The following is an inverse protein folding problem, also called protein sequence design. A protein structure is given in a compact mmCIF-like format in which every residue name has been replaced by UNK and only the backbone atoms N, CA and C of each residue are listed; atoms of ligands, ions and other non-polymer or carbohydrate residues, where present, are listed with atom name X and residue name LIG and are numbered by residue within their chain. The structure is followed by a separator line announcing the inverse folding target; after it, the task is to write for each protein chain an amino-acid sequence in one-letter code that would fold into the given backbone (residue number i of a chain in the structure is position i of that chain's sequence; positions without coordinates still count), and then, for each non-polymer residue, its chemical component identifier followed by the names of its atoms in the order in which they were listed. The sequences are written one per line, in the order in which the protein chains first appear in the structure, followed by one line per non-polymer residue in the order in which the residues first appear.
data_IF_442225498835
#
_entry.id   IF_442225498835
#
_cell.length_a   1.000
_cell.length_b   1.000
_cell.length_c   1.000
_cell.angle_alpha   90.00
_cell.angle_beta   90.00
_cell.angle_gamma   90.00
#
_symmetry.space_group_name_H-M   'P 1'
#
loop_
_entity.id
_entity.type
_entity.pdbx_description
1 polymer ?
#
# COMPACT_ATOMS: atom_id res chain seq x y z
N UNK A 1 4.70 -13.15 -19.63
CA UNK A 1 5.21 -14.45 -19.42
C UNK A 1 5.45 -14.69 -17.82
N UNK A 2 6.73 -13.50 -17.41
CA UNK A 2 6.86 -13.71 -16.00
C UNK A 2 5.81 -13.49 -15.26
N UNK A 3 4.53 -13.04 -15.60
CA UNK A 3 3.32 -12.78 -14.13
C UNK A 3 2.51 -13.99 -14.38
N UNK A 4 2.87 -14.53 -15.37
CA UNK A 4 1.83 -15.85 -15.46
C UNK A 4 2.83 -16.67 -15.35
N UNK A 5 4.06 -16.82 -14.98
CA UNK A 5 4.78 -17.87 -14.42
C UNK A 5 4.80 -17.50 -12.95
N UNK A 6 4.71 -16.15 -12.25
CA UNK A 6 4.90 -15.96 -10.88
C UNK A 6 3.35 -16.56 -10.36
N UNK A 7 2.33 -15.98 -11.18
CA UNK A 7 0.80 -16.99 -10.65
C UNK A 7 0.80 -18.54 -10.70
N UNK A 8 1.40 -18.81 -11.77
CA UNK A 8 1.57 -20.53 -11.83
C UNK A 8 2.40 -21.09 -10.19
N UNK A 9 3.78 -20.36 -10.37
CA UNK A 9 4.08 -20.42 -8.98
C UNK A 9 3.57 -20.42 -7.91
N UNK A 10 2.83 -19.64 -7.31
CA UNK A 10 2.03 -19.22 -6.78
C UNK A 10 0.51 -20.09 -6.15
N UNK A 11 0.08 -20.27 -7.36
CA UNK A 11 -0.81 -21.44 -7.23
C UNK A 11 -0.51 -22.49 -7.11
N UNK A 12 0.42 -23.55 -7.04
CA UNK A 12 1.14 -24.39 -6.77
C UNK A 12 1.72 -24.95 -5.21
N UNK A 13 2.91 -23.88 -4.65
CA UNK A 13 3.44 -23.55 -3.73
C UNK A 13 3.70 -22.94 -2.68
N UNK A 14 3.74 -21.22 -3.54
CA UNK A 14 3.59 -20.80 -2.57
C UNK A 14 2.77 -19.99 -1.63
N UNK A 15 1.44 -20.75 -2.22
CA UNK A 15 -0.01 -20.16 -0.79
C UNK A 15 0.24 -21.10 0.55
N UNK A 16 1.62 -21.81 0.83
CA UNK A 16 1.23 -22.63 2.18
C UNK A 16 2.61 -22.00 2.82
N UNK A 17 3.23 -20.76 2.50
CA UNK A 17 4.12 -20.33 3.15
C UNK A 17 3.64 -18.80 3.87
N UNK A 18 4.10 -18.53 4.82
CA UNK A 18 3.25 -17.63 6.10
C UNK A 18 4.28 -16.15 5.07
N UNK A 19 3.88 -15.20 5.02
CA UNK A 19 4.19 -13.75 4.56
C UNK A 19 4.44 -14.01 2.93
N UNK A 20 5.04 -14.77 2.47
CA UNK A 20 5.38 -15.22 0.76
C UNK A 20 3.71 -15.17 -0.13
N UNK A 21 3.04 -15.28 0.24
CA UNK A 21 1.34 -15.09 -0.40
C UNK A 21 1.29 -13.61 -0.15
N UNK A 22 1.28 -12.50 0.54
CA UNK A 22 1.43 -10.83 0.33
C UNK A 22 2.74 -10.74 -0.51
N UNK A 23 3.98 -11.00 -0.51
CA UNK A 23 4.85 -10.85 -1.24
C UNK A 23 4.89 -10.75 -2.69
N UNK A 24 3.93 -12.20 -3.11
CA UNK A 24 3.79 -12.37 -4.45
C UNK A 24 2.60 -11.33 -5.24
N UNK A 25 1.35 -11.34 -4.71
CA UNK A 25 0.30 -10.12 -4.53
C UNK A 25 0.96 -8.91 -4.96
N UNK A 26 1.90 -8.48 -3.86
CA UNK A 26 2.45 -7.32 -4.15
C UNK A 26 3.51 -7.26 -5.10
N UNK A 27 4.17 -8.54 -5.50
CA UNK A 27 5.17 -8.44 -7.07
C UNK A 27 4.03 -8.48 -8.43
N UNK A 28 2.81 -8.73 -7.97
CA UNK A 28 1.65 -8.40 -9.18
C UNK A 28 1.50 -7.40 -9.01
N UNK A 29 1.32 -6.52 -8.89
CA UNK A 29 1.35 -5.26 -8.81
C UNK A 29 2.47 -4.00 -9.39
N UNK A 30 3.59 -4.77 -9.04
CA UNK A 30 4.51 -4.43 -9.54
C UNK A 30 4.78 -4.17 -11.10
N UNK A 31 4.11 -5.73 -11.50
CA UNK A 31 4.25 -6.20 -13.02
C UNK A 31 3.37 -5.21 -13.57
N UNK A 32 2.11 -5.01 -12.96
CA UNK A 32 1.12 -4.52 -13.66
C UNK A 32 1.28 -3.08 -13.64
N UNK A 33 2.05 -2.31 -13.41
CA UNK A 33 2.97 -1.03 -12.77
C UNK A 33 3.88 -0.78 -13.82
N UNK A 34 4.94 -1.76 -13.69
CA UNK A 34 5.75 -1.77 -15.27
C UNK A 34 4.62 -1.95 -16.54
N UNK A 35 4.51 -2.92 -16.94
CA UNK A 35 3.24 -2.99 -17.74
C UNK A 35 2.57 -1.61 -17.98
N UNK A 36 2.35 -1.14 -17.21
CA UNK A 36 1.51 0.67 -17.50
C UNK A 36 2.45 1.49 -18.10
N UNK A 37 3.57 1.40 -17.60
CA UNK A 37 5.05 2.27 -17.81
C UNK A 37 5.35 2.14 -18.81
N UNK A 38 4.90 0.95 -19.75
CA UNK A 38 5.73 0.55 -21.04
C UNK A 38 5.21 0.90 -22.13
N UNK A 39 3.40 0.84 -22.05
CA UNK A 39 2.47 1.22 -23.01
C UNK A 39 2.48 2.74 -23.08
N UNK A 40 2.79 3.55 -21.78
CA UNK A 40 2.99 5.35 -21.67
C UNK A 40 4.24 5.52 -22.30
N UNK A 41 5.40 4.87 -22.40
CA UNK A 41 7.26 5.31 -23.18
C UNK A 41 7.27 5.80 -21.59
N UNK A 42 7.30 6.30 -20.64
CA UNK A 42 7.69 6.94 -19.75
C UNK A 42 8.78 6.21 -19.01
N UNK A 43 9.74 6.54 -18.82
CA UNK A 43 10.97 6.28 -17.58
C UNK A 43 10.34 6.20 -16.17
N UNK A 44 10.49 4.74 -15.87
CA UNK A 44 9.60 4.51 -14.31
C UNK A 44 10.89 4.66 -13.45
N UNK A 45 9.97 5.99 -12.27
CA UNK A 45 11.01 6.05 -11.49
C UNK A 45 11.38 4.78 -10.50
N UNK A 46 12.46 5.01 -9.99
CA UNK A 46 12.69 3.85 -8.92
C UNK A 46 12.43 4.04 -7.68
N UNK A 47 11.70 5.66 -7.32
CA UNK A 47 10.59 5.51 -6.19
C UNK A 47 9.68 5.13 -6.02
N UNK A 48 8.95 4.74 -7.89
CA UNK A 48 7.41 4.16 -8.24
C UNK A 48 7.40 2.91 -7.89
N UNK A 49 8.63 1.82 -7.99
CA UNK A 49 8.73 0.51 -7.56
C UNK A 49 8.81 0.29 -5.74
N UNK A 50 9.35 1.18 -5.12
CA UNK A 50 9.13 0.93 -3.96
C UNK A 50 7.80 1.42 -3.08
N UNK A 51 7.13 2.67 -3.60
CA UNK A 51 6.13 2.79 -3.36
C UNK A 51 4.92 1.93 -3.32
N UNK A 52 5.07 1.57 -4.69
CA UNK A 52 3.43 0.01 -5.00
C UNK A 52 4.25 -0.57 -4.33
N UNK A 53 5.29 -1.27 -4.03
CA UNK A 53 5.31 -2.28 -3.06
C UNK A 53 4.73 -2.56 -1.75
N UNK A 54 5.34 -1.66 -0.98
CA UNK A 54 4.79 -1.15 0.14
C UNK A 54 3.66 -0.87 0.52
N UNK A 55 2.92 -0.31 -0.32
CA UNK A 55 1.29 0.08 -0.66
C UNK A 55 0.44 -1.23 -0.73
N UNK A 56 0.76 -2.10 -1.77
CA UNK A 56 0.82 -3.15 -2.05
C UNK A 56 0.72 -4.35 -0.84
N UNK A 57 2.04 -4.35 -0.03
CA UNK A 57 1.77 -4.77 0.93
C UNK A 57 0.77 -4.49 2.41
N UNK A 58 1.08 -3.58 2.44
CA UNK A 58 0.23 -2.71 3.73
C UNK A 58 -1.70 -3.01 3.42
N UNK A 59 -1.77 -2.75 2.06
CA UNK A 59 -3.57 -3.43 1.94
C UNK A 59 -3.57 -4.80 2.19
N UNK A 60 -2.16 -5.75 1.87
CA UNK A 60 -2.47 -7.18 1.71
C UNK A 60 -2.93 -7.85 3.19
N UNK A 61 -1.55 -6.96 4.16
CA UNK A 61 -1.66 -7.19 5.49
C UNK A 61 -3.58 -6.80 6.46
N UNK A 62 -3.60 -5.93 5.66
CA UNK A 62 -5.18 -5.04 6.08
C UNK A 62 -6.08 -6.02 6.05
N UNK A 63 -6.01 -6.60 4.49
CA UNK A 63 -7.04 -7.50 4.08
C UNK A 63 -6.95 -8.80 5.20
N UNK A 64 -5.88 -9.24 5.12
CA UNK A 64 -5.57 -10.85 5.76
C UNK A 64 -6.21 -10.46 7.31
N UNK A 65 -5.85 -9.28 7.98
CA UNK A 65 -6.24 -8.94 9.17
C UNK A 65 -7.90 -9.23 9.59
N UNK A 66 -8.61 -8.64 8.45
CA UNK A 66 -9.66 -8.67 8.33
C UNK A 66 -10.66 -9.91 8.23
N UNK A 67 -9.72 -10.69 7.50
CA UNK A 67 -10.17 -12.05 7.11
C UNK A 67 -10.34 -13.16 8.11
N UNK A 68 -8.93 -12.72 9.18
CA UNK A 68 -8.96 -13.14 10.30
C UNK A 68 -9.74 -12.74 11.63
N UNK A 69 -9.80 -11.73 11.87
CA UNK A 69 -10.76 -11.22 12.40
C UNK A 69 -12.73 -11.33 12.00
N UNK A 70 -12.68 -11.49 10.80
CA UNK A 70 -14.13 -11.49 10.39
C UNK A 70 -14.46 -13.46 10.76
N UNK A 71 -13.43 -14.26 10.43
CA UNK A 71 -13.85 -15.63 10.68
C UNK A 71 -13.42 -16.30 12.19
N UNK A 72 -13.22 -15.76 12.61
CA UNK A 72 -13.46 -15.70 14.71
C UNK A 72 -13.57 -17.10 15.19
N UNK A 73 -12.73 -17.86 14.81
CA UNK A 73 -12.32 -19.26 15.14
C UNK A 73 -12.42 -20.29 13.65
N UNK A 74 -13.24 -20.36 13.13
CA UNK A 74 -13.60 -21.11 11.86
C UNK A 74 -12.40 -20.62 10.62
N UNK A 75 -11.31 -19.68 10.99
CA UNK A 75 -10.39 -19.30 9.64
C UNK A 75 -9.76 -20.89 9.51
N UNK A 76 -9.48 -21.47 10.04
CA UNK A 76 -8.84 -23.04 9.41
C UNK A 76 -9.68 -23.77 8.57
N UNK A 77 -10.79 -23.78 7.85
CA UNK A 77 -11.94 -24.82 7.41
C UNK A 77 -12.06 -23.98 6.34
N UNK A 78 -11.52 -22.53 5.77
CA UNK A 78 -11.64 -21.66 4.19
C UNK A 78 -10.51 -21.62 3.88
N UNK A 79 -9.05 -21.34 4.87
CA UNK A 79 -7.60 -21.45 4.39
C UNK A 79 -6.52 -22.12 5.29
N UNK A 80 -5.81 -23.05 5.23
CA UNK A 80 -5.48 -23.42 5.77
C UNK A 80 -3.76 -22.72 6.86
N UNK A 81 -3.51 -21.93 6.20
CA UNK A 81 -2.67 -20.78 5.84
C UNK A 81 -3.06 -19.63 6.95
N UNK A 82 -4.51 -19.62 6.89
CA UNK A 82 -4.32 -18.82 8.18
C UNK A 82 -4.59 -18.69 9.72
N UNK A 83 -4.28 -20.13 10.09
CA UNK A 83 -4.55 -20.30 11.04
C UNK A 83 -2.66 -20.53 11.88
N UNK A 84 -1.81 -20.45 10.99
CA UNK A 84 -0.73 -19.78 11.94
C UNK A 84 -0.23 -18.01 11.66
N UNK A 85 -1.15 -17.08 11.36
CA UNK A 85 -1.69 -16.04 11.60
C UNK A 85 -1.80 -15.71 13.07
N UNK A 86 -1.38 -14.32 13.87
CA UNK A 86 -1.81 -13.97 14.82
C UNK A 86 -2.54 -12.67 14.74
N UNK A 87 -3.49 -12.40 14.76
CA UNK A 87 -4.13 -10.50 14.91
C UNK A 87 -2.79 -9.24 15.43
N UNK A 88 -1.97 -10.08 16.69
CA UNK A 88 -1.02 -9.33 16.78
C UNK A 88 0.23 -9.42 16.18
N UNK A 89 0.56 -10.28 15.26
CA UNK A 89 1.64 -10.51 14.34
C UNK A 89 1.35 -9.17 12.80
N UNK A 90 -0.14 -9.53 12.41
CA UNK A 90 -0.49 -8.74 11.29
C UNK A 90 -0.58 -7.51 12.10
N UNK A 91 -0.89 -6.90 13.11
CA UNK A 91 -0.83 -5.88 13.16
C UNK A 91 0.48 -5.16 13.62
N UNK A 92 1.72 -5.99 13.67
CA UNK A 92 2.91 -5.84 13.79
C UNK A 92 3.49 -5.12 12.11
N UNK A 93 3.09 -6.37 11.50
CA UNK A 93 3.67 -5.80 9.71
C UNK A 93 2.95 -4.79 9.35
N UNK A 94 1.72 -4.62 10.05
CA UNK A 94 1.34 -3.50 9.64
C UNK A 94 1.59 -2.27 9.83
N UNK A 95 2.16 -2.05 11.00
CA UNK A 95 3.24 -0.93 11.55
C UNK A 95 4.39 -0.73 11.03
N UNK A 96 4.73 -1.69 11.06
CA UNK A 96 6.02 -1.81 10.30
C UNK A 96 6.16 -1.35 8.95
N UNK A 97 5.57 -1.46 7.73
CA UNK A 97 4.76 -1.40 6.57
C UNK A 97 4.24 0.23 6.83
N UNK A 98 3.43 0.40 7.48
CA UNK A 98 3.00 1.77 7.63
C UNK A 98 3.71 2.84 8.04
N UNK A 99 4.81 2.92 8.58
CA UNK A 99 6.47 3.87 9.10
C UNK A 99 7.15 3.58 7.43
N UNK A 100 7.46 2.53 7.10
CA UNK A 100 8.33 2.39 5.97
C UNK A 100 7.20 2.69 4.63
N UNK A 101 6.30 3.14 4.64
CA UNK A 101 5.30 4.09 3.57
C UNK A 101 5.73 5.57 3.77
N UNK A 102 5.38 6.00 4.71
CA UNK A 102 5.67 7.02 5.85
C UNK A 102 7.37 7.53 5.45
N UNK A 103 8.24 6.73 5.48
CA UNK A 103 9.56 6.68 5.05
C UNK A 103 9.90 7.03 3.72
N UNK A 104 9.46 6.13 3.21
CA UNK A 104 9.58 6.32 1.50
C UNK A 104 8.93 7.25 1.40
N UNK A 105 7.63 7.69 1.26
CA UNK A 105 7.02 8.92 0.83
C UNK A 105 7.85 10.03 1.21
N UNK A 106 8.18 10.47 2.39
CA UNK A 106 9.15 11.57 2.67
C UNK A 106 10.50 11.78 2.20
N UNK A 107 11.25 10.57 1.89
CA UNK A 107 12.75 10.53 0.90
C UNK A 107 12.00 10.47 -0.47
N UNK A 108 11.12 9.99 -1.12
CA UNK A 108 10.38 10.46 -2.19
C UNK A 108 10.45 11.81 -2.16
N UNK A 109 9.97 13.03 -1.76
CA UNK A 109 9.77 14.46 -1.60
C UNK A 109 11.39 14.68 -1.67
N UNK A 110 12.18 14.50 -0.89
CA UNK A 110 13.43 15.36 -0.62
C UNK A 110 14.13 14.92 -1.59
N UNK A 111 14.06 14.03 -2.70
CA UNK A 111 15.65 13.30 -3.28
C UNK A 111 15.20 12.65 -5.07
N UNK A 112 14.08 12.73 -5.23
CA UNK A 112 13.47 12.67 -5.94
C UNK A 112 13.74 13.63 -7.34
N UNK A 113 14.38 13.04 -8.30
CA UNK A 113 14.61 13.78 -9.75
C UNK A 113 13.35 14.00 -10.57
N UNK A 114 12.32 13.89 -10.02
CA UNK A 114 10.78 14.05 -10.76
C UNK A 114 9.80 15.10 -10.03
N UNK A 115 10.90 16.02 -9.15
CA UNK A 115 10.67 16.63 -8.09
C UNK A 115 10.89 18.21 -8.41
N UNK A 116 10.33 19.30 -7.90
CA UNK A 116 11.34 20.56 -7.83
C UNK A 116 12.34 20.41 -7.06
N UNK A 117 13.65 20.65 -6.87
CA UNK A 117 14.47 21.21 -5.85
C UNK A 117 14.52 21.56 -4.73
N UNK A 118 13.43 22.71 -5.07
CA UNK A 118 12.48 23.67 -3.94
C UNK A 118 12.33 22.92 -2.29
N UNK A 119 12.12 21.76 -2.70
CA UNK A 119 12.22 20.85 -1.31
C UNK A 119 10.44 21.56 -0.71
N UNK A 120 9.95 22.18 -1.53
CA UNK A 120 8.50 22.61 -1.34
C UNK A 120 7.33 21.00 -1.15
N UNK A 121 7.68 19.61 -2.09
CA UNK A 121 6.80 18.83 -1.59
C UNK A 121 6.36 18.27 -0.56
N UNK A 122 7.53 18.30 0.67
CA UNK A 122 7.66 17.88 1.80
C UNK A 122 6.29 18.73 2.41
N UNK A 123 5.88 19.83 2.30
CA UNK A 123 4.48 20.36 2.98
C UNK A 123 3.48 19.34 2.88
N UNK A 124 3.80 17.82 2.06
CA UNK A 124 3.12 17.55 1.51
C UNK A 124 2.46 16.44 3.07
N UNK A 125 3.84 15.74 3.60
CA UNK A 125 4.76 14.95 4.48
C UNK A 125 3.38 14.69 5.45
N UNK A 126 2.92 16.16 6.10
CA UNK A 126 1.66 16.01 7.34
C UNK A 126 0.54 15.32 6.40
N UNK A 127 0.01 15.89 5.55
CA UNK A 127 -1.50 14.90 4.83
C UNK A 127 -1.38 13.46 4.60
N UNK A 128 -0.27 13.25 4.36
CA UNK A 128 -0.15 11.55 4.03
C UNK A 128 0.16 11.45 5.31
N UNK A 129 0.74 11.43 6.41
CA UNK A 129 1.00 11.24 8.04
C UNK A 129 -0.36 10.97 8.16
N UNK A 130 -1.22 11.67 8.50
CA UNK A 130 -2.38 11.71 8.53
C UNK A 130 -3.60 10.94 7.98
N UNK A 131 -3.32 10.77 6.70
CA UNK A 131 -4.11 9.88 5.96
C UNK A 131 -3.57 8.05 6.59
N UNK A 132 -2.33 7.92 6.64
CA UNK A 132 -1.91 6.56 7.09
C UNK A 132 -2.56 6.35 8.57
N UNK A 133 -2.10 7.27 9.65
CA UNK A 133 -2.75 7.22 10.87
C UNK A 133 -4.04 7.34 10.67
N UNK A 134 -5.41 7.87 9.97
CA UNK A 134 -6.46 7.63 9.90
C UNK A 134 -6.89 6.23 9.61
N UNK A 135 -6.15 5.42 8.23
CA UNK A 135 -6.57 4.42 7.75
C UNK A 135 -6.18 3.50 9.10
N UNK A 136 -4.79 3.60 9.87
CA UNK A 136 -4.88 2.53 10.61
C UNK A 136 -5.68 2.63 11.92
N UNK A 137 -6.27 3.61 11.98
CA UNK A 137 -7.20 3.52 13.70
C UNK A 137 -8.78 3.00 12.50
N UNK A 138 -8.66 2.65 11.73
CA UNK A 138 -10.17 2.38 10.99
C UNK A 138 -9.54 0.71 11.06
N UNK A 139 -8.58 0.44 10.28
CA UNK A 139 -8.25 -1.13 10.23
C UNK A 139 -8.17 -1.86 11.65
N UNK A 140 -7.07 -1.21 12.63
CA UNK A 140 -7.04 -1.67 13.77
C UNK A 140 -8.24 -1.36 14.93
N UNK A 141 -8.89 -0.27 15.01
CA UNK A 141 -9.65 -0.17 15.84
C UNK A 141 -10.84 -0.53 15.57
N UNK A 142 -11.75 -0.46 14.26
CA UNK A 142 -12.73 -0.38 13.18
C UNK A 142 -13.07 -1.55 12.89
N UNK A 143 -11.91 -2.64 12.97
CA UNK A 143 -11.85 -3.89 11.96
C UNK A 143 -12.11 -4.05 10.36
N UNK A 144 -12.02 -2.62 9.78
CA UNK A 144 -12.84 -2.09 8.46
C UNK A 144 -11.55 -2.49 7.70
N UNK A 145 -10.74 -3.24 7.22
CA UNK A 145 -9.72 -3.64 6.67
C UNK A 145 -9.81 -4.61 5.55
N UNK A 146 -11.05 -4.93 4.82
CA UNK A 146 -11.78 -5.96 3.92
C UNK A 146 -11.62 -5.68 3.38
N UNK A 147 -11.92 -4.09 2.51
CA UNK A 147 -12.25 -3.19 1.08
C UNK A 147 -11.38 -1.82 1.74
N UNK A 148 -10.41 -2.23 1.12
CA UNK A 148 -9.65 -0.82 1.42
C UNK A 148 -9.87 0.41 0.09
N UNK A 149 -10.69 0.32 -0.89
CA UNK A 149 -10.97 1.45 -1.60
C UNK A 149 -12.49 1.71 -1.19
N UNK A 150 -13.36 1.06 -0.51
CA UNK A 150 -14.77 1.17 -0.29
C UNK A 150 -14.38 2.25 1.47
N UNK A 151 -13.21 1.77 2.24
CA UNK A 151 -13.06 2.75 3.43
C UNK A 151 -12.46 3.54 3.08
N UNK A 152 -11.87 4.26 1.96
CA UNK A 152 -11.61 5.63 1.84
C UNK A 152 -12.42 6.19 0.87
N UNK A 153 -13.21 5.52 0.29
CA UNK A 153 -14.65 6.47 -0.09
C UNK A 153 -15.36 6.87 0.81
N UNK A 154 -16.00 6.02 2.13
CA UNK A 154 -16.55 6.16 2.91
C UNK A 154 -16.15 7.15 3.96
N UNK A 155 -15.19 7.09 4.37
CA UNK A 155 -14.30 7.62 5.73
C UNK A 155 -14.25 9.74 4.82
N UNK A 156 -15.00 10.02 5.33
CA UNK A 156 -15.03 11.91 4.81
C UNK A 156 -13.40 12.21 5.44
N UNK A 157 -13.19 12.08 6.75
CA UNK A 157 -11.69 12.55 6.78
C UNK A 157 -10.57 12.07 6.19
N UNK A 158 -10.39 10.82 5.59
CA UNK A 158 -9.80 9.98 4.78
C UNK A 158 -9.45 10.62 3.67
N UNK A 159 -10.91 10.97 2.67
CA UNK A 159 -11.30 11.48 0.96
C UNK A 159 -10.89 12.72 1.39
N UNK A 160 -11.21 13.63 2.50
CA UNK A 160 -10.47 15.09 2.37
C UNK A 160 -9.18 15.01 2.42
N UNK A 161 -8.56 14.18 2.98
CA UNK A 161 -7.01 13.89 2.97
C UNK A 161 -6.39 13.59 2.19
N UNK A 162 -6.89 13.37 1.17
CA UNK A 162 -6.31 12.62 0.14
C UNK A 162 -6.62 14.08 -1.51
N UNK A 163 -7.32 14.24 -1.11
CA UNK A 163 -7.94 15.27 -1.90
C UNK A 163 -7.09 16.89 -1.85
N UNK A 164 -7.00 16.99 -0.31
CA UNK A 164 -5.81 17.81 0.12
C UNK A 164 -4.42 17.46 -0.61
N UNK A 165 -4.20 16.13 -0.02
CA UNK A 165 -3.16 15.99 -0.81
C UNK A 165 -2.50 16.08 -1.95
N UNK A 166 -3.93 15.98 -2.71
CA UNK A 166 -3.80 16.06 -4.17
C UNK A 166 -3.84 17.30 -4.91
N UNK A 167 -4.48 17.82 -4.29
CA UNK A 167 -4.41 19.45 -4.90
C UNK A 167 -3.41 19.98 -4.42
N UNK A 168 -2.58 20.01 -3.13
CA UNK A 168 -1.42 20.80 -2.70
C UNK A 168 -0.23 20.19 -3.79
N UNK A 169 -0.30 18.53 -3.82
CA UNK A 169 0.77 18.29 -5.04
C UNK A 169 0.63 18.88 -6.64
N UNK A 170 -0.68 18.93 -7.06
CA UNK A 170 -0.51 19.64 -7.95
C UNK A 170 -0.37 20.71 -7.96
N UNK A 171 -0.59 21.67 -6.93
CA UNK A 171 -0.89 22.95 -7.09
C UNK A 171 1.01 23.12 -7.04
N UNK A 172 1.38 22.95 -6.00
CA UNK A 172 2.94 22.54 -5.71
C UNK A 172 3.76 22.25 -7.16
N UNK A 173 3.40 21.46 -8.05
CA UNK A 173 4.27 20.77 -9.24
C UNK A 173 4.03 22.28 -10.32
N UNK A 174 2.78 22.41 -10.80
CA UNK A 174 2.03 23.10 -11.38
C UNK A 174 1.98 24.85 -11.01
N UNK A 175 2.13 25.63 -10.20
CA UNK A 175 1.53 26.73 -9.73
C UNK A 175 2.95 27.93 -9.49
N UNK A 176 4.48 27.04 -9.93
CA UNK A 176 5.30 27.65 -10.48
C UNK A 176 6.17 27.35 -11.14
N UNK A 177 6.33 27.58 -12.14
CA UNK A 177 6.64 27.13 -13.01
C UNK A 177 8.58 27.23 -13.27
N UNK A 178 9.60 26.65 -13.35
CA UNK A 178 10.84 26.26 -13.34
C UNK A 178 11.31 27.56 -14.79
#
# INVERSE_FOLDING_TARGET
VIYILLMFLYSRWLKNLVILDVFVIASGFILRAIGGAVVVDIPISPWLYVCTILLALFIGFAKRRHELVLLDGNAGDHRRNLADYSVALLDQFILIVAAAVIIAYSLYTFDSPALPDDGRMMLTIPFVLYGIFRYLYLVLRRNLGGAPEHLVLEDRPLLATLLLWGLSSVALLYAIPH
#
